data_IF_741057961348
#
_entry.id   IF_741057961348
#
_cell.length_a   1.000
_cell.length_b   1.000
_cell.length_c   1.000
_cell.angle_alpha   90.00
_cell.angle_beta   90.00
_cell.angle_gamma   90.00
#
_symmetry.space_group_name_H-M   'P 1'
#
loop_
_entity.id
_entity.type
_entity.pdbx_description
1 polymer ?
#
# COMPACT_ATOMS: atom_id res chain seq x y z
N UNK A 1 -5.61 -30.02 5.26
CA UNK A 1 -4.26 -29.93 5.48
C UNK A 1 -3.32 -31.25 5.03
N UNK A 2 -4.23 -32.13 4.05
CA UNK A 2 -3.52 -33.26 3.30
C UNK A 2 -3.27 -33.60 2.38
N UNK A 3 -3.52 -32.41 1.00
CA UNK A 3 -3.87 -32.70 -0.28
C UNK A 3 -2.62 -31.77 -1.23
N UNK A 4 -2.09 -30.46 -0.23
CA UNK A 4 -0.37 -30.05 -0.26
C UNK A 4 0.49 -30.76 -0.30
N UNK A 5 0.42 -31.58 0.36
CA UNK A 5 1.68 -32.35 0.71
C UNK A 5 1.96 -33.27 -0.77
N UNK A 6 0.95 -33.77 -1.17
CA UNK A 6 0.86 -35.02 -2.21
C UNK A 6 1.24 -34.31 -3.65
N UNK A 7 1.42 -33.21 -3.98
CA UNK A 7 1.61 -32.64 -5.43
C UNK A 7 3.31 -32.15 -5.21
N UNK A 8 4.27 -31.86 -4.26
CA UNK A 8 5.56 -32.08 -3.78
C UNK A 8 6.13 -33.57 -3.89
N UNK A 9 5.41 -34.35 -3.36
CA UNK A 9 5.90 -35.60 -3.57
C UNK A 9 5.68 -36.52 -4.96
N UNK A 10 4.79 -35.83 -5.74
CA UNK A 10 4.61 -36.18 -7.47
C UNK A 10 5.86 -35.48 -8.33
N UNK A 11 5.79 -34.39 -7.60
CA UNK A 11 6.62 -33.35 -8.97
C UNK A 11 8.44 -34.32 -8.69
N UNK A 12 9.46 -34.32 -7.22
CA UNK A 12 10.01 -35.13 -6.96
C UNK A 12 10.20 -36.28 -7.10
N UNK A 13 9.47 -36.60 -7.32
CA UNK A 13 9.27 -38.33 -7.98
C UNK A 13 9.72 -38.18 -9.16
N UNK A 14 9.14 -37.51 -10.28
CA UNK A 14 9.28 -37.59 -11.71
C UNK A 14 10.75 -36.95 -11.86
N UNK A 15 10.89 -36.20 -11.19
CA UNK A 15 12.74 -35.81 -11.19
C UNK A 15 13.56 -37.06 -10.76
N UNK A 16 13.44 -37.82 -9.92
CA UNK A 16 13.77 -39.19 -9.38
C UNK A 16 13.57 -40.59 -10.18
N UNK A 17 12.14 -40.84 -10.39
CA UNK A 17 12.66 -41.68 -11.73
C UNK A 17 13.05 -41.75 -12.79
N UNK A 18 13.18 -40.54 -13.22
CA UNK A 18 13.90 -40.42 -14.88
C UNK A 18 15.33 -40.28 -14.52
N UNK A 19 16.49 -41.07 -13.33
CA UNK A 19 17.35 -40.89 -13.09
C UNK A 19 17.90 -42.57 -12.27
N UNK A 20 16.81 -43.34 -12.81
CA UNK A 20 17.14 -44.99 -12.21
C UNK A 20 16.50 -45.92 -13.45
N UNK A 21 17.94 -46.69 -13.91
CA UNK A 21 18.09 -47.09 -15.08
C UNK A 21 17.89 -46.73 -16.92
N UNK A 22 19.34 -46.17 -16.80
CA UNK A 22 20.41 -46.98 -17.15
C UNK A 22 21.70 -46.77 -16.81
N UNK A 23 22.96 -47.40 -16.21
CA UNK A 23 23.99 -46.69 -16.10
C UNK A 23 24.54 -47.51 -17.39
N UNK A 24 25.01 -46.51 -18.26
CA UNK A 24 26.27 -46.73 -19.29
C UNK A 24 26.94 -45.36 -19.18
N UNK A 25 28.04 -44.89 -19.08
CA UNK A 25 28.58 -43.91 -18.60
C UNK A 25 28.09 -43.47 -20.00
N UNK A 26 27.44 -42.15 -19.82
CA UNK A 26 26.78 -41.29 -20.94
C UNK A 26 27.51 -39.57 -20.35
N UNK A 27 28.08 -39.24 -21.52
CA UNK A 27 28.50 -37.79 -20.83
C UNK A 27 27.79 -36.95 -20.12
N UNK A 28 28.13 -36.78 -18.80
CA UNK A 28 27.78 -35.44 -18.32
C UNK A 28 28.36 -34.37 -18.59
N UNK A 29 29.39 -34.33 -19.55
CA UNK A 29 29.56 -32.77 -20.06
C UNK A 29 28.52 -32.26 -20.78
N UNK A 30 27.53 -33.66 -21.56
CA UNK A 30 26.40 -33.61 -22.45
C UNK A 30 25.07 -32.62 -21.54
N UNK A 31 24.69 -33.30 -20.13
CA UNK A 31 23.90 -32.71 -19.47
C UNK A 31 24.11 -31.27 -19.03
N UNK A 32 25.28 -30.83 -18.79
CA UNK A 32 26.08 -29.75 -18.78
C UNK A 32 25.45 -28.44 -19.81
N UNK A 33 25.65 -28.98 -20.84
CA UNK A 33 25.35 -27.74 -21.87
C UNK A 33 24.34 -27.87 -22.43
N UNK A 34 23.71 -28.61 -22.15
CA UNK A 34 21.65 -28.97 -21.98
C UNK A 34 21.14 -27.91 -21.02
N UNK A 35 21.56 -27.69 -19.85
CA UNK A 35 20.85 -26.85 -18.97
C UNK A 35 21.64 -25.30 -18.92
N UNK A 36 22.76 -25.53 -19.49
CA UNK A 36 23.20 -23.80 -19.92
C UNK A 36 22.37 -23.60 -21.14
N UNK A 37 22.10 -24.38 -22.35
CA UNK A 37 21.59 -23.32 -23.21
C UNK A 37 19.90 -23.62 -22.81
N UNK A 38 19.47 -24.44 -22.19
CA UNK A 38 17.80 -23.84 -21.90
C UNK A 38 17.93 -22.59 -20.71
N UNK A 39 19.09 -22.95 -19.99
CA UNK A 39 18.83 -21.45 -19.00
C UNK A 39 19.26 -20.15 -19.95
N UNK A 40 20.00 -20.33 -21.11
CA UNK A 40 20.12 -19.31 -22.01
C UNK A 40 19.39 -18.77 -22.68
N UNK A 41 18.36 -20.16 -23.31
CA UNK A 41 17.29 -20.10 -24.07
C UNK A 41 15.92 -19.10 -23.19
N UNK A 42 16.02 -19.46 -21.24
CA UNK A 42 15.02 -18.90 -21.06
C UNK A 42 15.66 -17.29 -20.58
N UNK A 43 17.34 -16.91 -20.66
CA UNK A 43 17.41 -15.38 -20.14
C UNK A 43 17.44 -14.98 -21.69
N UNK A 44 17.24 -15.56 -22.83
CA UNK A 44 16.87 -14.97 -24.45
C UNK A 44 15.38 -14.98 -24.69
N UNK A 45 14.69 -15.60 -24.05
CA UNK A 45 12.82 -14.86 -24.19
C UNK A 45 12.65 -14.02 -23.38
N UNK A 46 12.93 -13.81 -21.65
CA UNK A 46 13.00 -13.14 -20.80
C UNK A 46 13.87 -11.53 -21.67
N UNK A 47 14.75 -11.96 -22.50
CA UNK A 47 15.39 -10.56 -22.95
C UNK A 47 14.88 -10.20 -24.10
N UNK A 48 14.04 -10.66 -25.03
CA UNK A 48 13.18 -10.84 -26.26
C UNK A 48 12.34 -9.87 -25.89
N UNK A 49 11.55 -10.68 -24.67
CA UNK A 49 10.03 -9.73 -24.19
C UNK A 49 10.48 -8.28 -23.42
N UNK A 50 11.55 -8.19 -22.85
CA UNK A 50 11.85 -6.70 -22.98
C UNK A 50 12.74 -5.41 -23.73
N UNK A 51 12.75 -6.10 -24.88
CA UNK A 51 13.72 -5.38 -25.94
C UNK A 51 12.86 -3.96 -26.24
N UNK A 52 11.11 -4.30 -26.36
CA UNK A 52 10.25 -3.01 -26.74
C UNK A 52 9.46 -2.82 -25.94
N UNK A 53 10.37 -2.87 -24.43
CA UNK A 53 9.41 -1.95 -23.48
C UNK A 53 9.89 -0.78 -22.88
N UNK A 54 8.68 -0.04 -23.20
CA UNK A 54 9.27 1.66 -22.65
C UNK A 54 9.45 1.28 -21.13
N UNK A 55 10.54 1.82 -20.18
CA UNK A 55 10.26 1.33 -18.90
C UNK A 55 10.00 3.22 -18.38
N UNK A 56 9.76 4.05 -19.18
CA UNK A 56 9.22 5.62 -18.48
C UNK A 56 7.71 5.08 -18.63
N UNK A 57 7.01 4.61 -19.92
CA UNK A 57 5.68 4.05 -19.71
C UNK A 57 5.09 2.48 -18.36
N UNK A 58 6.41 2.09 -18.42
CA UNK A 58 5.64 0.80 -17.12
C UNK A 58 5.30 2.08 -16.13
N UNK A 59 6.48 2.45 -15.76
CA UNK A 59 6.68 3.07 -14.34
C UNK A 59 5.75 4.51 -14.29
N UNK A 60 5.03 5.37 -15.72
CA UNK A 60 4.01 6.23 -15.31
C UNK A 60 2.65 5.34 -15.07
N UNK A 61 3.03 3.94 -15.82
CA UNK A 61 1.45 3.40 -15.25
C UNK A 61 1.48 2.94 -14.23
N UNK A 62 2.87 2.59 -13.56
CA UNK A 62 2.87 1.74 -11.68
C UNK A 62 2.68 3.57 -10.88
N UNK A 63 3.05 4.57 -11.36
CA UNK A 63 2.87 5.24 -10.81
C UNK A 63 1.34 5.71 -10.63
N UNK A 64 0.84 6.41 -11.92
CA UNK A 64 -1.15 6.58 -11.92
C UNK A 64 -1.83 5.55 -11.42
N UNK A 65 -1.59 4.16 -10.94
CA UNK A 65 -2.23 3.66 -10.42
C UNK A 65 -2.04 3.33 -8.89
N UNK A 66 -1.03 3.97 -8.28
CA UNK A 66 -0.43 3.84 -7.14
C UNK A 66 -1.03 5.84 -6.44
N UNK A 67 -1.21 6.45 -7.37
CA UNK A 67 -1.36 7.76 -7.17
C UNK A 67 -3.92 7.45 -7.49
N UNK A 68 -4.03 6.88 -8.08
CA UNK A 68 -5.55 6.59 -7.96
C UNK A 68 -5.83 6.14 -6.86
N UNK A 69 -5.25 4.98 -6.47
CA UNK A 69 -5.36 4.49 -5.25
C UNK A 69 -5.57 5.14 -4.08
N UNK A 70 -4.52 5.67 -3.95
CA UNK A 70 -4.06 6.68 -2.84
C UNK A 70 -4.64 7.68 -3.11
N UNK A 71 -5.44 8.67 -4.33
CA UNK A 71 -6.36 9.43 -3.73
C UNK A 71 -7.83 9.34 -3.12
N UNK A 72 -8.19 8.32 -3.00
CA UNK A 72 -9.43 7.84 -2.57
C UNK A 72 -9.34 7.74 -0.89
N UNK A 73 -8.24 6.92 -0.23
CA UNK A 73 -7.58 6.29 1.31
C UNK A 73 -6.74 6.52 1.68
N UNK A 74 -5.86 7.99 0.63
CA UNK A 74 -4.33 8.29 1.19
C UNK A 74 -3.56 7.35 1.03
N UNK A 75 -3.74 6.08 1.02
CA UNK A 75 -2.94 4.82 1.45
C UNK A 75 -3.37 3.95 0.08
N UNK A 76 -2.39 3.11 0.12
CA UNK A 76 -2.39 1.45 -0.39
C UNK A 76 -3.21 0.72 0.84
N UNK A 77 -3.92 0.45 0.15
CA UNK A 77 -4.75 -0.68 1.53
C UNK A 77 -4.55 -1.99 1.22
N UNK A 78 -3.88 -2.80 0.93
CA UNK A 78 -3.65 -4.41 1.19
C UNK A 78 -4.00 -5.67 2.32
N UNK A 79 -4.62 -6.63 2.11
CA UNK A 79 -4.72 -7.63 2.86
C UNK A 79 -3.32 -8.30 2.64
N UNK A 80 -2.80 -8.83 4.04
CA UNK A 80 -2.17 -9.68 4.37
C UNK A 80 -2.58 -10.92 5.11
N UNK A 81 -2.11 -12.05 4.07
CA UNK A 81 -2.77 -12.91 4.61
C UNK A 81 -1.52 -14.04 5.10
N UNK A 82 -0.72 -13.80 5.84
CA UNK A 82 0.45 -14.04 7.01
C UNK A 82 -0.39 -13.50 8.21
N UNK A 83 -0.95 -12.37 8.20
CA UNK A 83 -1.44 -11.71 9.79
C UNK A 83 -2.71 -11.82 9.87
N UNK A 84 -3.40 -12.13 8.52
CA UNK A 84 -4.44 -11.89 8.58
C UNK A 84 -5.71 -10.24 8.33
N UNK A 85 -4.55 -9.31 8.11
CA UNK A 85 -5.12 -8.33 8.39
C UNK A 85 -4.67 -7.08 7.60
N UNK A 86 -5.62 -6.08 7.46
CA UNK A 86 -5.05 -4.78 6.17
C UNK A 86 -4.25 -4.44 6.82
N UNK A 87 -3.24 -3.91 6.08
CA UNK A 87 -2.06 -3.29 6.15
C UNK A 87 -2.31 -1.39 5.39
N UNK A 88 -1.97 -0.65 5.67
CA UNK A 88 -2.60 0.83 5.30
C UNK A 88 -1.11 1.19 4.45
N UNK A 89 -0.55 1.49 3.24
CA UNK A 89 0.90 1.54 3.29
C UNK A 89 1.47 2.82 2.31
N UNK A 90 2.25 4.02 2.70
CA UNK A 90 2.27 4.96 1.92
C UNK A 90 3.37 5.04 1.12
N UNK A 91 3.52 5.16 -0.20
CA UNK A 91 4.36 5.10 -1.15
C UNK A 91 5.62 5.90 -1.21
N UNK A 92 7.09 5.64 -1.20
CA UNK A 92 8.22 6.21 -0.71
C UNK A 92 8.18 6.42 -2.53
N UNK A 93 9.01 4.95 -3.48
CA UNK A 93 9.18 5.35 -4.49
C UNK A 93 9.23 3.85 -5.07
N UNK A 94 9.67 3.81 -6.69
CA UNK A 94 9.57 2.64 -7.21
C UNK A 94 10.88 1.84 -7.04
N UNK A 95 11.40 1.28 -7.96
CA UNK A 95 12.63 0.44 -7.85
C UNK A 95 12.85 0.78 -9.42
N UNK A 96 14.30 0.93 -9.73
CA UNK A 96 14.52 0.40 -11.31
C UNK A 96 14.42 -1.44 -11.67
N UNK A 97 14.62 -2.08 -10.55
CA UNK A 97 14.93 -3.64 -11.29
C UNK A 97 13.87 -4.10 -11.15
N UNK A 98 13.36 -3.94 -12.45
CA UNK A 98 12.10 -4.17 -13.23
C UNK A 98 12.08 -5.61 -13.60
N UNK A 99 11.28 -6.44 -13.59
CA UNK A 99 11.64 -8.18 -14.26
C UNK A 99 10.19 -8.42 -14.87
N UNK A 100 10.45 -9.54 -15.46
CA UNK A 100 9.27 -10.31 -16.05
C UNK A 100 9.38 -11.66 -15.42
N UNK A 101 8.25 -11.78 -14.99
CA UNK A 101 7.79 -13.22 -14.13
C UNK A 101 6.11 -13.61 -14.48
N UNK A 102 6.44 -14.83 -14.66
CA UNK A 102 4.89 -15.21 -15.24
C UNK A 102 3.95 -14.31 -16.27
N UNK A 103 4.15 -14.12 -17.49
CA UNK A 103 4.14 -13.79 -18.78
C UNK A 103 3.53 -11.98 -17.85
N UNK A 104 4.06 -11.57 -17.04
CA UNK A 104 3.62 -10.08 -16.04
C UNK A 104 4.71 -9.31 -15.71
N UNK A 105 4.89 -8.01 -16.05
CA UNK A 105 6.12 -7.48 -15.64
C UNK A 105 5.82 -6.74 -14.20
N UNK A 106 7.12 -6.83 -13.62
CA UNK A 106 6.68 -6.64 -12.01
C UNK A 106 7.72 -5.70 -11.75
N UNK A 107 6.90 -4.82 -11.10
CA UNK A 107 8.02 -3.20 -10.83
C UNK A 107 7.91 -3.27 -9.35
N UNK A 108 8.62 -3.60 -8.26
CA UNK A 108 8.98 -3.61 -7.17
C UNK A 108 8.56 -2.32 -6.20
N UNK A 109 8.26 -1.78 -5.53
CA UNK A 109 8.25 -0.57 -4.56
C UNK A 109 8.16 -0.64 -3.66
N UNK A 110 9.38 0.54 -2.65
CA UNK A 110 9.31 0.59 -1.36
C UNK A 110 8.19 1.10 -0.66
N UNK A 111 7.51 0.83 0.01
CA UNK A 111 6.30 1.78 0.89
C UNK A 111 6.05 1.59 1.96
N UNK A 112 6.00 2.44 2.98
CA UNK A 112 5.84 2.23 4.72
C UNK A 112 4.50 2.08 4.97
N UNK A 113 4.56 1.30 5.97
CA UNK A 113 3.05 0.65 6.44
C UNK A 113 2.86 1.77 7.66
N UNK A 114 1.71 2.40 7.59
CA UNK A 114 1.23 3.19 8.37
C UNK A 114 0.98 3.24 9.89
N UNK A 115 0.74 1.94 10.15
CA UNK A 115 0.42 1.29 11.60
C UNK A 115 1.65 0.69 12.23
N UNK A 116 2.41 0.39 11.69
CA UNK A 116 3.54 -0.33 12.57
C UNK A 116 4.89 0.89 11.89
N UNK A 117 4.88 1.31 11.00
CA UNK A 117 6.07 2.45 10.45
C UNK A 117 7.24 0.96 9.57
N UNK A 118 6.69 -0.19 9.49
CA UNK A 118 7.52 -1.23 8.56
C UNK A 118 7.76 -0.70 7.49
N UNK A 119 8.97 -1.32 6.62
CA UNK A 119 9.01 -1.16 5.41
C UNK A 119 8.64 -2.48 4.64
N UNK A 120 8.06 -1.96 3.13
CA UNK A 120 7.40 -3.14 2.59
C UNK A 120 7.72 -2.40 1.43
N UNK A 121 8.05 -3.88 0.75
CA UNK A 121 8.58 -3.64 -0.74
C UNK A 121 7.08 -4.68 -1.43
N UNK A 122 6.30 -3.83 -2.57
CA UNK A 122 5.22 -4.36 -2.74
C UNK A 122 5.86 -4.40 -4.56
N UNK A 123 5.20 -5.54 -5.11
CA UNK A 123 5.69 -6.20 -6.78
C UNK A 123 3.98 -5.28 -6.73
N UNK A 124 3.91 -4.25 -8.11
CA UNK A 124 2.90 -4.21 -8.91
C UNK A 124 3.36 -4.83 -10.22
N UNK A 125 1.55 -5.94 -10.32
CA UNK A 125 2.22 -6.58 -11.66
C UNK A 125 1.50 -6.37 -12.67
N UNK A 126 1.62 -5.77 -13.88
CA UNK A 126 1.70 -5.25 -14.78
C UNK A 126 1.43 -6.29 -16.03
N UNK A 127 0.08 -6.55 -16.80
CA UNK A 127 0.03 -7.16 -18.25
C UNK A 127 0.19 -6.14 -19.29
N UNK A 128 1.04 -6.77 -20.13
CA UNK A 128 0.65 -6.05 -21.42
C UNK A 128 -0.43 -6.65 -22.61
N UNK A 129 -1.60 -5.95 -22.36
CA UNK A 129 -2.66 -6.98 -23.04
C UNK A 129 -2.51 -5.74 -24.48
N UNK A 130 -3.64 -6.12 -25.45
CA UNK A 130 -3.85 -5.15 -26.87
C UNK A 130 -3.89 -4.01 -26.25
N UNK A 131 -4.50 -3.49 -25.53
CA UNK A 131 -4.96 -2.58 -24.84
C UNK A 131 -4.14 -1.22 -24.32
N UNK A 132 -2.88 -1.91 -24.27
CA UNK A 132 -1.69 -1.37 -23.91
C UNK A 132 -1.31 -1.93 -22.19
N UNK A 133 -0.58 -0.91 -21.11
CA UNK A 133 0.42 -1.63 -20.70
C UNK A 133 -1.16 -1.03 -18.85
N UNK A 134 -1.13 -2.23 -18.12
CA UNK A 134 -2.43 -1.83 -17.01
C UNK A 134 -1.80 -3.00 -15.67
N UNK A 135 -2.07 -2.32 -14.58
CA UNK A 135 -1.33 -2.92 -13.13
C UNK A 135 -2.92 -4.19 -13.03
N UNK A 136 -2.61 -5.34 -13.13
CA UNK A 136 -3.65 -6.31 -12.68
C UNK A 136 -3.62 -6.48 -11.09
N UNK A 137 -2.89 -6.79 -10.31
CA UNK A 137 -2.82 -6.50 -9.06
C UNK A 137 -1.33 -6.18 -8.63
N UNK A 138 -1.44 -6.17 -6.89
CA UNK A 138 -0.03 -5.58 -6.27
C UNK A 138 -0.17 -7.28 -5.14
N UNK A 139 1.01 -7.18 -4.97
CA UNK A 139 1.74 -8.14 -3.68
C UNK A 139 2.89 -7.82 -2.80
N UNK A 140 2.22 -8.03 -2.17
CA UNK A 140 3.54 -8.12 -0.60
C UNK A 140 4.67 -8.96 -0.93
N UNK A 141 5.75 -8.73 -1.60
CA UNK A 141 6.96 -9.49 -1.61
C UNK A 141 7.92 -9.70 -0.03
N UNK A 142 7.79 -8.67 0.56
CA UNK A 142 8.72 -8.57 1.54
C UNK A 142 8.09 -7.58 2.43
N UNK A 143 8.72 -7.82 3.96
CA UNK A 143 8.21 -6.81 4.57
C UNK A 143 9.81 -7.14 5.83
N UNK A 144 10.10 -5.78 5.43
CA UNK A 144 11.47 -5.40 6.44
C UNK A 144 10.82 -4.66 7.75
N UNK A 145 10.70 -5.66 9.20
CA UNK A 145 10.57 -4.82 10.24
C UNK A 145 11.25 -3.83 10.73
N UNK A 146 10.66 -2.88 11.04
CA UNK A 146 11.64 -1.29 11.51
C UNK A 146 12.00 -1.66 12.70
N UNK A 147 13.57 -1.95 13.13
CA UNK A 147 14.62 -2.01 14.16
C UNK A 147 14.23 -1.25 14.51
N UNK A 148 13.38 0.27 15.01
CA UNK A 148 13.32 1.13 15.52
C UNK A 148 12.31 0.70 15.95
N UNK A 149 12.59 -0.06 17.45
CA UNK A 149 11.62 -0.26 18.84
C UNK A 149 10.61 1.00 18.08
N UNK A 150 9.56 0.27 18.41
CA UNK A 150 8.22 1.21 18.37
C UNK A 150 8.69 1.86 20.08
N UNK A 151 8.69 3.02 20.35
CA UNK A 151 8.53 3.49 21.76
C UNK A 151 7.22 2.50 21.96
N UNK A 152 6.85 2.34 23.16
CA UNK A 152 6.03 1.69 23.75
C UNK A 152 4.60 2.64 23.61
N UNK A 153 4.05 3.20 23.08
CA UNK A 153 3.37 4.54 22.83
C UNK A 153 2.19 4.63 23.59
N UNK A 154 2.13 3.01 24.33
CA UNK A 154 0.15 2.49 25.11
C UNK A 154 0.35 3.90 26.09
N UNK A 155 1.51 4.02 26.55
CA UNK A 155 1.47 5.47 28.01
C UNK A 155 1.47 6.74 26.92
N UNK A 156 1.65 6.98 25.82
CA UNK A 156 2.14 7.87 24.97
C UNK A 156 0.79 8.96 25.00
N UNK A 157 1.29 10.26 26.09
CA UNK A 157 0.00 11.32 26.37
C UNK A 157 0.57 12.32 25.57
N UNK A 158 -0.95 12.88 24.48
CA UNK A 158 -0.79 13.88 23.65
C UNK A 158 -1.15 15.15 24.61
N UNK A 159 0.09 15.96 24.26
CA UNK A 159 -0.33 17.50 24.32
C UNK A 159 -1.54 18.08 23.90
N UNK A 160 -2.25 18.94 24.25
CA UNK A 160 -3.10 20.10 23.13
C UNK A 160 -2.66 20.23 22.33
N UNK A 161 -1.37 20.41 21.75
CA UNK A 161 -0.54 21.15 21.16
C UNK A 161 -0.73 19.95 20.28
N UNK A 162 -0.20 18.80 20.59
CA UNK A 162 -0.02 17.50 19.17
C UNK A 162 -1.32 16.99 19.00
N UNK A 163 -2.15 17.22 19.94
CA UNK A 163 -3.78 16.93 18.94
C UNK A 163 -3.99 17.95 18.11
N UNK A 164 -3.96 19.04 18.23
CA UNK A 164 -4.61 20.45 17.41
C UNK A 164 -3.64 20.13 16.04
N UNK A 165 -2.30 20.27 16.17
CA UNK A 165 -1.31 19.38 14.76
C UNK A 165 -2.18 18.47 13.98
N UNK A 166 -2.12 17.48 14.98
CA UNK A 166 -2.42 15.92 14.80
C UNK A 166 -3.79 16.74 13.93
N UNK A 167 -4.87 17.47 14.17
CA UNK A 167 -6.36 17.39 13.38
C UNK A 167 -6.20 18.65 12.37
N UNK A 168 -4.90 19.71 12.65
CA UNK A 168 -4.78 20.45 11.68
C UNK A 168 -4.08 19.65 10.00
N UNK A 169 -3.28 18.36 10.75
CA UNK A 169 -2.69 17.98 9.61
C UNK A 169 -3.77 17.02 8.76
N UNK A 170 -4.63 16.50 9.49
CA UNK A 170 -5.71 15.89 8.76
C UNK A 170 -6.97 16.79 7.76
N UNK A 171 -6.87 17.95 8.57
CA UNK A 171 -7.59 18.80 7.51
C UNK A 171 -7.08 19.10 6.16
N UNK A 172 -6.08 19.56 6.52
CA UNK A 172 -5.20 19.90 5.17
C UNK A 172 -4.82 18.94 4.26
N UNK A 173 -5.22 17.65 4.97
CA UNK A 173 -5.06 16.65 4.00
C UNK A 173 -6.00 16.60 2.81
N UNK A 174 -7.54 16.71 3.84
CA UNK A 174 -8.89 16.31 2.91
C UNK A 174 -9.24 17.81 2.40
N UNK A 175 -8.38 18.87 2.64
CA UNK A 175 -9.23 19.80 2.09
C UNK A 175 -7.92 20.43 1.03
N UNK A 176 -6.60 19.25 0.69
CA UNK A 176 -5.59 19.57 -0.52
C UNK A 176 -5.91 20.05 -1.95
N UNK A 177 -6.75 18.90 -2.02
CA UNK A 177 -6.82 19.12 -3.68
C UNK A 177 -8.06 20.41 -4.17
N UNK A 178 -9.28 20.44 -2.84
CA UNK A 178 -10.31 21.33 -3.35
C UNK A 178 -10.41 22.62 -2.58
N UNK A 179 -9.70 22.68 -1.80
CA UNK A 179 -9.41 23.47 -0.76
C UNK A 179 -10.69 23.90 0.16
N UNK A 180 -11.39 22.97 -0.28
CA UNK A 180 -12.67 22.25 0.86
C UNK A 180 -12.94 20.78 1.54
N UNK A 181 -13.69 20.48 2.38
CA UNK A 181 -13.61 18.89 2.36
C UNK A 181 -14.93 19.00 3.06
N UNK A 182 -15.61 17.92 2.43
CA UNK A 182 -16.99 17.51 2.45
C UNK A 182 -17.25 17.41 4.05
N UNK A 183 -19.02 17.33 4.18
CA UNK A 183 -19.03 16.91 5.67
C UNK A 183 -20.89 16.96 5.58
N UNK A 184 -21.01 15.83 5.69
CA UNK A 184 -22.77 15.56 5.49
C UNK A 184 -23.53 16.61 7.51
N UNK A 185 -24.61 17.88 6.55
CA UNK A 185 -25.28 17.67 7.76
C UNK A 185 -26.21 17.13 8.32
N UNK A 186 -26.76 16.66 9.08
CA UNK A 186 -27.65 15.99 9.40
C UNK A 186 -29.29 16.70 9.84
N UNK A 187 -28.49 17.73 10.52
CA UNK A 187 -30.23 18.64 10.84
C UNK A 187 -30.07 19.25 9.44
N UNK A 188 -29.61 19.53 9.03
CA UNK A 188 -30.30 20.42 7.02
C UNK A 188 -30.67 18.97 6.31
N UNK A 189 -30.26 17.58 6.14
CA UNK A 189 -30.27 16.57 5.54
C UNK A 189 -29.54 16.65 4.44
N UNK A 190 -28.04 17.44 3.65
CA UNK A 190 -27.01 17.94 2.72
C UNK A 190 -25.88 17.68 3.12
N UNK A 191 -25.42 17.17 2.26
CA UNK A 191 -23.85 17.66 1.61
C UNK A 191 -23.20 19.03 2.05
N UNK A 192 -22.16 19.76 2.58
CA UNK A 192 -21.27 20.74 2.62
C UNK A 192 -19.97 20.87 1.98
N UNK A 193 -19.83 21.64 1.43
CA UNK A 193 -18.46 21.96 1.00
C UNK A 193 -17.99 22.88 1.72
N UNK A 194 -16.84 22.20 3.09
CA UNK A 194 -15.93 23.58 4.00
C UNK A 194 -14.74 23.69 4.13
N UNK A 195 -14.82 24.59 3.80
CA UNK A 195 -13.50 25.82 3.32
C UNK A 195 -12.64 26.26 4.93
N UNK A 196 -11.97 25.32 5.39
CA UNK A 196 -11.43 24.93 6.88
C UNK A 196 -11.24 26.51 7.33
N UNK A 197 -10.85 27.30 8.51
CA UNK A 197 -10.57 27.99 9.22
C UNK A 197 -9.64 27.68 10.04
N UNK A 198 -10.14 28.38 11.18
CA UNK A 198 -8.95 28.38 12.27
C UNK A 198 -9.21 26.87 13.43
N UNK A 199 -8.51 26.48 13.62
CA UNK A 199 -8.81 25.14 14.83
C UNK A 199 -8.91 26.54 16.14
N UNK A 200 -9.82 25.82 17.11
CA UNK A 200 -10.15 26.54 18.68
C UNK A 200 -8.57 26.36 19.15
N UNK A 201 -7.58 27.25 20.83
CA UNK A 201 -7.30 26.97 20.98
C UNK A 201 -7.05 25.98 22.05
N UNK A 202 -8.36 25.50 22.52
CA UNK A 202 -8.37 24.88 23.33
C UNK A 202 -9.06 23.29 23.18
N UNK A 203 -8.71 22.30 24.04
CA UNK A 203 -8.78 20.80 23.70
C UNK A 203 -9.78 20.86 24.81
N UNK A 204 -11.06 20.11 24.49
CA UNK A 204 -11.61 19.33 25.31
C UNK A 204 -11.45 18.36 25.61
N UNK A 205 -10.74 17.37 27.06
CA UNK A 205 -10.53 16.22 27.04
C UNK A 205 -11.44 15.16 27.75
N UNK A 206 -11.72 14.23 27.22
CA UNK A 206 -12.73 13.07 28.31
C UNK A 206 -12.27 11.99 28.20
N UNK A 207 -11.03 11.72 29.21
CA UNK A 207 -10.11 10.41 28.92
C UNK A 207 -9.88 10.35 27.79
N UNK A 208 -10.01 9.27 27.14
CA UNK A 208 -8.95 8.48 25.39
C UNK A 208 -9.79 9.36 24.57
N UNK A 209 -10.51 10.23 24.77
CA UNK A 209 -11.09 11.24 24.23
C UNK A 209 -10.71 12.93 23.87
N UNK A 210 -10.12 13.90 22.49
CA UNK A 210 -9.90 14.72 22.57
C UNK A 210 -10.63 15.52 21.82
N UNK A 211 -11.49 16.75 21.81
CA UNK A 211 -11.94 17.25 21.50
C UNK A 211 -11.95 18.72 20.31
N UNK A 212 -11.23 19.13 19.17
CA UNK A 212 -11.18 20.36 18.84
C UNK A 212 -12.19 21.00 18.29
N UNK A 213 -12.62 22.21 18.14
CA UNK A 213 -13.64 22.71 17.39
C UNK A 213 -12.83 23.79 15.93
N UNK A 214 -13.30 23.32 14.95
CA UNK A 214 -12.70 24.01 13.53
C UNK A 214 -13.90 25.44 13.05
N UNK A 215 -12.89 26.09 12.90
CA UNK A 215 -14.28 27.21 11.92
C UNK A 215 -14.08 26.50 10.73
N UNK A 216 -15.67 26.60 9.94
CA UNK A 216 -15.53 26.64 8.57
C UNK A 216 -16.17 27.34 7.66
N UNK A 217 -15.95 27.59 6.42
CA UNK A 217 -16.99 28.49 5.68
C UNK A 217 -18.21 27.34 4.80
N UNK A 218 -19.16 27.61 4.55
CA UNK A 218 -19.65 26.55 3.74
C UNK A 218 -19.71 27.30 2.30
N UNK A 219 -18.90 26.74 0.98
CA UNK A 219 -18.62 27.19 -0.20
C UNK A 219 -19.69 27.61 -1.11
N UNK A 220 -20.66 27.24 -0.69
CA UNK A 220 -22.03 27.38 -1.25
C UNK A 220 -23.13 28.49 -0.94
N UNK A 221 -22.77 28.38 0.51
CA UNK A 221 -23.63 29.60 0.93
C UNK A 221 -22.95 30.83 1.86
N UNK A 222 -22.03 30.76 2.07
CA UNK A 222 -21.05 31.44 2.80
C UNK A 222 -21.27 31.32 4.27
N UNK A 223 -21.99 29.94 4.97
CA UNK A 223 -22.53 30.30 5.77
C UNK A 223 -21.29 29.90 7.25
N UNK A 224 -20.93 30.51 8.23
CA UNK A 224 -20.01 30.05 9.19
C UNK A 224 -20.45 29.14 9.85
N UNK A 225 -19.92 28.25 10.03
CA UNK A 225 -20.04 26.68 11.14
C UNK A 225 -19.30 26.36 11.82
N UNK A 226 -19.61 25.84 12.44
CA UNK A 226 -18.31 25.41 13.90
C UNK A 226 -18.72 23.59 13.75
N UNK A 227 -17.55 22.76 13.43
CA UNK A 227 -16.97 21.35 13.47
C UNK A 227 -16.23 21.08 14.48
N UNK A 228 -17.06 20.10 15.27
CA UNK A 228 -16.56 19.51 16.41
C UNK A 228 -15.70 18.16 16.06
N UNK A 229 -14.36 18.34 15.77
CA UNK A 229 -13.33 17.19 15.77
C UNK A 229 -13.07 16.45 17.00
N UNK A 230 -13.85 15.21 16.84
CA UNK A 230 -13.44 14.06 18.08
C UNK A 230 -12.19 13.25 17.88
N UNK A 231 -11.03 13.28 18.51
CA UNK A 231 -9.71 12.39 18.38
C UNK A 231 -9.80 11.28 19.19
N UNK A 232 -9.06 10.26 19.06
CA UNK A 232 -9.41 8.96 20.02
C UNK A 232 -7.92 8.64 19.91
N UNK A 233 -7.27 8.51 21.04
CA UNK A 233 -6.23 7.54 21.42
C UNK A 233 -6.66 5.80 21.41
N UNK A 234 -6.02 5.37 20.53
CA UNK A 234 -6.13 4.09 20.22
C UNK A 234 -4.78 3.09 20.60
N UNK A 235 -4.62 2.17 21.48
CA UNK A 235 -3.23 1.73 21.49
C UNK A 235 -2.01 2.62 21.13
N UNK A 236 -2.19 3.70 21.88
CA UNK A 236 -0.80 5.00 21.71
C UNK A 236 -0.91 6.13 20.63
N UNK A 237 -1.92 5.72 19.36
CA UNK A 237 -1.89 5.92 18.17
C UNK A 237 -3.44 7.46 18.14
N UNK A 238 -2.78 8.51 18.18
CA UNK A 238 -4.32 9.64 18.03
C UNK A 238 -4.85 8.88 16.22
N UNK A 239 -6.53 8.94 16.60
CA UNK A 239 -6.89 8.95 15.27
C UNK A 239 -8.47 9.75 15.40
N UNK A 240 -8.31 10.23 14.03
CA UNK A 240 -10.18 10.81 14.47
C UNK A 240 -11.11 9.58 14.55
N UNK A 241 -12.08 10.10 15.27
CA UNK A 241 -12.88 9.27 15.33
C UNK A 241 -14.34 9.77 15.10
N UNK A 242 -14.91 11.02 14.79
CA UNK A 242 -15.48 11.57 14.24
C UNK A 242 -15.67 13.37 13.96
N UNK A 243 -16.34 13.85 13.40
CA UNK A 243 -16.50 15.48 12.86
C UNK A 243 -17.82 15.51 12.82
N UNK A 244 -18.16 16.37 13.11
CA UNK A 244 -19.90 17.01 13.66
C UNK A 244 -19.87 18.32 13.21
N UNK A 245 -21.05 18.63 12.43
CA UNK A 245 -21.53 20.02 12.63
C UNK A 245 -21.96 20.37 13.75
N UNK A 246 -21.78 21.69 14.42
CA UNK A 246 -22.64 21.97 15.94
C UNK A 246 -23.63 22.63 15.59
#
# INVERSE_FOLDING_TARGET
>A
MKQLENVYCALLVVFLSSVTMSASAMDLSSMSENVDGAMEAVKTQAGEALKDVDFTAIKNVAMNYIKEKSMISGSIDLYDQTINAVRNFDFLKLSDDISYENDMIKVPGEFRDKATGDLATLALMINKGDDGLKVENIQILDITESQTPQEDTTEKEYSDEDIRNFVQEHINKLSKFMGYFNLYDEDKDRLRNLVPGELSAEVRKFGALGIVSLSAEDQESGESLVIDITTRKESGVLTIDSMRIK
#
